data_IF_846795892081
#
_entry.id   IF_846795892081
#
_cell.length_a   1.000
_cell.length_b   1.000
_cell.length_c   1.000
_cell.angle_alpha   90.00
_cell.angle_beta   90.00
_cell.angle_gamma   90.00
#
_symmetry.space_group_name_H-M   'P 1'
#
loop_
_entity.id
_entity.type
_entity.pdbx_description
1 polymer ?
#
# COMPACT_ATOMS: atom_id res chain seq x y z
N UNK A 1 34.03 -30.71 6.77
CA UNK A 1 33.30 -29.02 6.00
C UNK A 1 32.39 -29.40 5.27
N UNK A 2 32.04 -30.02 3.99
CA UNK A 2 31.07 -30.39 2.90
C UNK A 2 29.81 -30.71 3.75
N UNK A 3 29.86 -31.44 4.20
CA UNK A 3 28.61 -31.90 5.01
C UNK A 3 27.56 -31.17 6.12
N UNK A 4 28.26 -30.09 6.78
CA UNK A 4 28.59 -29.28 7.46
C UNK A 4 27.59 -28.12 6.43
N UNK A 5 28.08 -27.58 5.74
CA UNK A 5 27.63 -26.67 5.09
C UNK A 5 26.31 -26.73 4.19
N UNK A 6 26.07 -28.35 3.59
CA UNK A 6 24.98 -28.81 3.27
C UNK A 6 23.40 -28.58 4.18
N UNK A 7 23.78 -29.21 5.56
CA UNK A 7 23.24 -29.13 6.59
C UNK A 7 22.63 -27.63 6.82
N UNK A 8 23.51 -26.63 6.62
CA UNK A 8 23.09 -25.89 6.71
C UNK A 8 22.21 -24.67 6.00
N UNK A 9 22.39 -25.20 4.70
CA UNK A 9 21.45 -24.88 3.43
C UNK A 9 20.67 -25.54 3.92
N UNK A 10 20.22 -26.78 4.38
CA UNK A 10 18.72 -27.29 3.78
C UNK A 10 17.91 -26.55 5.16
N UNK A 11 18.45 -25.95 6.54
CA UNK A 11 17.83 -25.47 7.71
C UNK A 11 17.46 -24.37 7.17
N UNK A 12 18.44 -23.51 6.38
CA UNK A 12 17.90 -22.55 6.14
C UNK A 12 17.28 -22.36 5.18
N UNK A 13 16.87 -23.17 4.06
CA UNK A 13 15.77 -23.27 2.90
C UNK A 13 14.64 -23.83 3.64
N UNK A 14 14.61 -24.91 4.68
CA UNK A 14 13.37 -25.42 5.74
C UNK A 14 12.73 -23.72 6.30
N UNK A 15 13.59 -23.20 7.00
CA UNK A 15 13.34 -21.48 7.74
C UNK A 15 12.52 -20.99 5.97
N UNK A 16 13.29 -20.98 5.23
CA UNK A 16 12.58 -19.47 4.28
C UNK A 16 11.12 -20.37 4.11
N UNK A 17 11.26 -21.52 3.45
CA UNK A 17 9.82 -22.05 3.12
C UNK A 17 8.66 -22.23 4.53
N UNK A 18 8.88 -22.19 5.41
CA UNK A 18 8.05 -21.95 6.82
C UNK A 18 7.57 -20.61 6.56
N UNK A 19 8.61 -19.53 6.65
CA UNK A 19 8.21 -18.14 6.30
C UNK A 19 7.18 -18.03 5.05
N UNK A 20 7.60 -18.49 3.92
CA UNK A 20 6.73 -17.67 2.88
C UNK A 20 5.09 -18.35 3.30
N UNK A 21 5.40 -19.50 3.70
CA UNK A 21 3.95 -20.30 3.97
C UNK A 21 2.95 -19.37 4.84
N UNK A 22 3.87 -19.02 6.21
CA UNK A 22 3.32 -17.99 7.28
C UNK A 22 2.86 -16.77 6.54
N UNK A 23 3.54 -16.11 5.73
CA UNK A 23 3.43 -14.70 4.86
C UNK A 23 2.15 -15.07 4.12
N UNK A 24 2.14 -16.22 3.21
CA UNK A 24 1.24 -16.85 2.21
C UNK A 24 -0.37 -16.60 3.50
N UNK A 25 -0.47 -17.19 4.42
CA UNK A 25 -1.51 -17.59 5.67
C UNK A 25 -2.05 -15.72 5.81
N UNK A 26 -0.91 -14.94 6.33
CA UNK A 26 -1.14 -13.61 6.72
C UNK A 26 -1.74 -12.61 5.35
N UNK A 27 -1.42 -12.99 4.60
CA UNK A 27 -1.48 -11.77 3.12
C UNK A 27 -3.11 -11.12 2.64
N UNK A 28 -4.00 -12.35 3.61
CA UNK A 28 -5.60 -12.24 3.20
C UNK A 28 -5.74 -11.13 4.19
N UNK A 29 -5.18 -11.07 5.40
CA UNK A 29 -5.48 -10.23 6.53
C UNK A 29 -4.87 -8.75 6.54
N UNK A 30 -4.38 -8.84 5.92
CA UNK A 30 -3.92 -7.28 5.55
C UNK A 30 -4.37 -6.51 4.37
N UNK A 31 -5.12 -5.28 4.45
CA UNK A 31 -6.06 -5.01 3.46
C UNK A 31 -5.09 -3.78 2.76
N UNK A 32 -4.77 -4.01 1.23
CA UNK A 32 -4.19 -2.84 0.45
C UNK A 32 -4.92 -2.06 -0.19
N UNK A 33 -4.62 -0.91 -0.08
CA UNK A 33 -5.74 -0.03 -0.29
C UNK A 33 -4.58 0.64 -1.92
N UNK A 34 -5.30 0.86 -3.07
CA UNK A 34 -3.99 1.18 -3.97
C UNK A 34 -4.65 2.81 -4.32
N UNK A 35 -3.97 3.88 -4.23
CA UNK A 35 -4.44 5.16 -4.29
C UNK A 35 -3.89 5.54 -5.53
N UNK A 36 -4.12 6.60 -6.14
CA UNK A 36 -3.31 6.79 -7.76
C UNK A 36 -4.67 7.70 -8.38
N UNK A 37 -4.11 8.93 -10.07
CA UNK A 37 -4.87 9.43 -10.44
C UNK A 37 -6.21 9.18 -10.78
N UNK A 38 -7.54 9.93 -10.73
CA UNK A 38 -8.57 9.66 -11.04
C UNK A 38 -8.71 10.06 -12.59
N UNK A 39 -7.84 10.52 -13.23
CA UNK A 39 -7.33 10.99 -14.57
C UNK A 39 -6.05 10.81 -14.88
N UNK A 40 -6.08 10.81 -16.31
CA UNK A 40 -6.90 10.46 -17.42
C UNK A 40 -7.39 8.57 -17.20
N UNK A 41 -8.83 8.24 -17.64
CA UNK A 41 -9.52 7.06 -17.41
C UNK A 41 -8.38 5.92 -17.19
N UNK A 42 -7.68 5.72 -18.57
CA UNK A 42 -6.47 4.63 -18.26
C UNK A 42 -5.85 4.70 -17.34
N UNK A 43 -5.36 5.35 -16.42
CA UNK A 43 -4.83 5.06 -15.09
C UNK A 43 -5.48 4.48 -13.58
N UNK A 44 -6.78 4.56 -14.09
CA UNK A 44 -8.33 4.02 -13.36
C UNK A 44 -7.91 2.42 -13.83
N UNK A 45 -7.97 2.28 -15.03
CA UNK A 45 -8.34 0.61 -15.45
C UNK A 45 -6.69 0.10 -15.15
N UNK A 46 -5.59 1.12 -15.07
CA UNK A 46 -4.24 0.55 -15.02
C UNK A 46 -4.45 -0.35 -13.27
N UNK A 47 -5.03 0.59 -12.67
CA UNK A 47 -4.90 0.16 -10.66
C UNK A 47 -5.69 -0.67 -10.71
N UNK A 48 -7.03 -0.94 -11.46
CA UNK A 48 -8.11 -1.86 -11.67
C UNK A 48 -6.93 -3.25 -11.84
N UNK A 49 -5.91 -3.27 -13.22
CA UNK A 49 -5.21 -4.58 -13.19
C UNK A 49 -4.21 -4.99 -12.13
N UNK A 50 -3.50 -3.75 -11.91
CA UNK A 50 -2.39 -4.12 -10.53
C UNK A 50 -3.51 -4.75 -9.47
N UNK A 51 -4.72 -4.38 -8.67
CA UNK A 51 -5.19 -4.89 -7.80
C UNK A 51 -5.99 -6.41 -8.33
N UNK A 52 -6.42 -6.77 -9.44
CA UNK A 52 -6.51 -8.38 -9.86
C UNK A 52 -5.00 -9.28 -9.67
N UNK A 53 -3.99 -8.34 -10.00
CA UNK A 53 -2.65 -8.90 -10.46
C UNK A 53 -2.66 -9.53 -8.67
N UNK A 54 -2.83 -8.28 -7.68
CA UNK A 54 -2.21 -8.73 -6.09
C UNK A 54 -3.34 -9.58 -5.57
N UNK A 55 -4.81 -9.11 -6.17
CA UNK A 55 -5.79 -10.29 -5.37
C UNK A 55 -5.86 -11.78 -6.14
N UNK A 56 -4.90 -12.21 -7.46
CA UNK A 56 -4.81 -13.29 -7.75
C UNK A 56 -3.44 -14.14 -6.68
N UNK A 57 -3.07 -13.24 -5.82
CA UNK A 57 -1.53 -13.87 -5.07
C UNK A 57 -1.79 -13.52 -3.99
N UNK A 58 -3.16 -13.59 -3.62
CA UNK A 58 -3.77 -13.52 -1.79
C UNK A 58 -3.96 -12.89 -1.47
N UNK A 59 -3.62 -11.42 -1.80
CA UNK A 59 -3.82 -9.96 -0.98
C UNK A 59 -5.36 -9.48 -0.77
N UNK A 60 -5.44 -9.16 0.23
CA UNK A 60 -6.79 -8.24 -0.20
C UNK A 60 -6.57 -6.72 -0.48
N UNK A 61 -6.56 -6.51 -2.24
CA UNK A 61 -6.71 -5.20 -2.80
C UNK A 61 -7.82 -4.67 -2.91
N UNK A 62 -7.81 -3.34 -2.49
CA UNK A 62 -9.05 -2.38 -3.40
C UNK A 62 -8.42 -1.31 -3.43
N UNK A 63 -9.38 -0.52 -4.39
CA UNK A 63 -9.63 0.60 -5.38
C UNK A 63 -11.09 1.28 -5.36
N UNK A 64 -10.63 2.93 -4.66
CA UNK A 64 -11.97 3.49 -4.58
C UNK A 64 -12.97 3.67 -5.11
N UNK A 65 -13.51 3.39 -6.87
CA UNK A 65 -13.78 3.61 -8.12
C UNK A 65 -14.74 2.41 -7.59
N UNK A 66 -14.04 1.12 -7.46
CA UNK A 66 -15.24 0.23 -7.20
C UNK A 66 -16.02 -0.68 -6.07
N UNK A 67 -16.30 0.40 -4.88
CA UNK A 67 -17.14 0.56 -4.06
C UNK A 67 -18.04 1.58 -4.28
N UNK A 68 -19.27 1.26 -3.78
CA UNK A 68 -20.54 2.04 -3.47
C UNK A 68 -20.35 2.56 -2.60
N UNK A 69 -20.62 3.84 -2.77
CA UNK A 69 -20.55 3.99 -1.28
C UNK A 69 -22.01 5.35 -0.94
N UNK A 70 -23.04 4.96 -0.31
CA UNK A 70 -23.98 6.09 -0.15
C UNK A 70 -23.41 7.25 1.24
N UNK A 71 -23.05 8.49 0.64
CA UNK A 71 -23.16 9.12 1.80
C UNK A 71 -24.11 9.65 2.61
N UNK A 72 -23.99 10.35 3.89
CA UNK A 72 -24.37 10.76 4.68
C UNK A 72 -25.34 11.88 4.36
N UNK A 73 -26.96 12.16 4.36
CA UNK A 73 -27.12 13.16 3.91
C UNK A 73 -26.50 14.66 4.10
N UNK A 74 -25.92 14.80 5.42
CA UNK A 74 -25.02 15.81 6.22
C UNK A 74 -23.37 15.87 5.90
N UNK A 75 -23.28 15.00 5.03
CA UNK A 75 -21.63 14.97 4.82
C UNK A 75 -21.13 15.96 4.01
N UNK A 76 -20.29 16.79 4.81
CA UNK A 76 -19.30 18.17 4.31
C UNK A 76 -18.87 17.22 3.44
N UNK A 77 -18.03 16.18 3.09
CA UNK A 77 -17.04 15.55 2.06
C UNK A 77 -17.52 14.09 1.78
N UNK A 78 -18.66 13.51 0.79
CA UNK A 78 -18.71 12.56 0.40
C UNK A 78 -17.28 11.50 0.47
N UNK A 79 -16.15 12.23 -0.50
CA UNK A 79 -15.24 11.52 -1.11
C UNK A 79 -14.09 11.12 -0.20
N UNK A 80 -14.02 11.98 0.80
CA UNK A 80 -12.93 11.29 2.55
C UNK A 80 -13.77 10.46 3.32
N UNK A 81 -15.34 10.70 3.37
CA UNK A 81 -16.02 9.65 4.30
C UNK A 81 -16.38 8.03 3.55
N UNK A 82 -16.35 7.98 1.91
CA UNK A 82 -16.12 7.17 1.28
C UNK A 82 -14.80 6.54 1.72
N UNK A 83 -13.64 7.28 1.81
CA UNK A 83 -12.03 6.73 1.82
C UNK A 83 -12.20 6.34 3.43
N UNK A 84 -12.65 6.66 4.09
CA UNK A 84 -12.32 6.29 5.28
C UNK A 84 -13.49 4.74 5.65
N UNK A 85 -14.68 4.97 4.80
CA UNK A 85 -15.28 3.53 5.26
C UNK A 85 -14.71 2.67 4.32
N UNK A 86 -14.34 2.83 3.23
CA UNK A 86 -13.01 1.49 2.80
C UNK A 86 -12.41 1.49 3.78
N UNK A 87 -11.19 2.35 3.76
CA UNK A 87 -10.18 1.98 4.53
C UNK A 87 -10.90 1.20 6.04
N UNK A 88 -11.54 1.70 7.35
CA UNK A 88 -12.41 0.50 7.85
C UNK A 88 -12.48 -0.84 7.40
N UNK A 89 -13.69 -1.11 6.71
CA UNK A 89 -14.49 -1.89 6.29
C UNK A 89 -13.69 -3.25 5.57
N UNK A 90 -12.66 -2.74 4.80
CA UNK A 90 -11.20 -3.69 4.49
C UNK A 90 -9.67 -3.97 5.60
N UNK A 91 -10.22 -3.25 6.38
CA UNK A 91 -8.77 -3.72 7.37
C UNK A 91 -7.93 -3.08 6.94
N UNK A 92 -7.95 -2.01 6.24
CA UNK A 92 -6.38 -1.58 5.10
C UNK A 92 -5.11 -1.46 6.23
N UNK A 93 -4.15 -1.82 6.00
CA UNK A 93 -3.01 -1.55 6.92
C UNK A 93 -2.04 -0.70 6.03
N UNK A 94 -2.07 -0.88 4.31
CA UNK A 94 -1.52 -0.59 3.64
C UNK A 94 -1.80 0.22 2.90
N UNK A 95 -1.83 1.72 3.06
CA UNK A 95 -2.32 2.91 1.38
C UNK A 95 -0.97 2.88 0.59
N UNK A 96 -1.32 2.27 -0.38
CA UNK A 96 -0.12 2.39 -1.81
C UNK A 96 -0.33 3.18 -2.83
N UNK A 97 0.33 4.45 -2.82
CA UNK A 97 -0.05 5.38 -3.62
C UNK A 97 0.98 5.41 -4.57
N UNK A 98 0.13 5.09 -6.17
CA UNK A 98 0.60 4.75 -7.63
C UNK A 98 0.80 6.30 -8.52
N UNK A 99 1.97 6.20 -8.26
CA UNK A 99 2.55 7.44 -9.40
C UNK A 99 2.94 7.21 -11.06
N UNK A 100 2.06 7.15 -11.69
CA UNK A 100 2.19 6.92 -12.83
C UNK A 100 3.19 8.27 -13.77
N UNK A 101 3.88 7.83 -14.97
CA UNK A 101 4.67 9.01 -15.77
C UNK A 101 3.64 9.75 -16.17
N UNK A 102 3.58 11.22 -16.20
CA UNK A 102 2.43 11.67 -16.75
C UNK A 102 1.67 12.29 -16.40
N UNK A 103 1.19 11.34 -14.78
CA UNK A 103 -0.21 11.19 -14.42
C UNK A 103 -0.47 12.48 -13.49
N UNK A 104 -1.60 12.80 -12.87
CA UNK A 104 -1.80 14.33 -12.36
C UNK A 104 -1.74 13.74 -10.71
N UNK A 105 -1.01 14.11 -10.21
CA UNK A 105 -0.57 13.98 -8.45
C UNK A 105 -1.91 14.24 -7.57
N UNK A 106 -3.05 15.05 -7.94
CA UNK A 106 -3.49 16.15 -7.04
C UNK A 106 -4.48 15.17 -6.41
N UNK A 107 -4.74 13.99 -6.69
CA UNK A 107 -5.81 13.10 -6.48
C UNK A 107 -5.24 12.52 -4.92
N UNK A 108 -3.78 12.02 -5.53
CA UNK A 108 -3.10 11.01 -4.52
C UNK A 108 -2.84 12.04 -3.14
N UNK A 109 -1.72 12.81 -3.41
CA UNK A 109 -2.06 13.88 -2.54
C UNK A 109 -3.03 13.98 -1.55
N UNK A 110 -3.85 14.28 -2.14
CA UNK A 110 -5.15 14.73 -1.43
C UNK A 110 -5.20 14.01 -0.42
N UNK A 111 -5.55 12.91 -1.16
CA UNK A 111 -5.53 11.19 -0.07
C UNK A 111 -4.55 11.09 0.69
N UNK A 112 -3.70 11.19 0.62
CA UNK A 112 -1.98 11.16 1.78
C UNK A 112 -2.30 12.36 2.69
N UNK A 113 -3.13 13.23 1.96
CA UNK A 113 -3.09 14.50 3.32
C UNK A 113 -4.29 14.01 3.96
N UNK A 114 -5.78 12.63 3.98
CA UNK A 114 -6.19 12.69 4.67
C UNK A 114 -6.14 11.94 5.50
N UNK A 115 -4.60 11.03 5.00
CA UNK A 115 -4.03 10.12 6.37
C UNK A 115 -3.45 10.90 7.23
N UNK A 116 -2.65 11.78 6.77
CA UNK A 116 -1.98 12.51 7.66
C UNK A 116 -2.68 13.33 9.13
N UNK A 117 -3.89 13.97 8.01
CA UNK A 117 -4.66 14.48 9.01
C UNK A 117 -5.30 13.77 10.33
N UNK A 118 -5.67 12.00 10.05
CA UNK A 118 -6.22 11.71 10.50
C UNK A 118 -5.03 11.01 11.65
N UNK A 119 -3.88 10.16 11.44
CA UNK A 119 -3.00 9.91 12.10
C UNK A 119 -1.66 10.66 12.28
N UNK A 120 -1.76 11.56 11.31
CA UNK A 120 -0.26 12.47 11.93
C UNK A 120 0.78 12.02 10.82
N UNK A 121 1.82 12.80 10.76
CA UNK A 121 3.06 12.41 9.85
C UNK A 121 3.85 11.37 9.77
N UNK A 122 4.24 10.89 11.44
CA UNK A 122 4.67 9.49 11.49
C UNK A 122 4.38 8.65 10.91
N UNK A 123 3.03 8.05 11.55
CA UNK A 123 1.89 7.55 11.54
C UNK A 123 1.42 6.91 9.94
N UNK A 124 1.29 8.30 9.05
CA UNK A 124 0.92 8.45 8.26
C UNK A 124 2.39 7.67 7.04
N UNK A 125 3.37 7.83 7.68
CA UNK A 125 5.10 7.38 6.67
C UNK A 125 5.15 5.99 6.84
N UNK A 126 4.15 5.19 7.65
CA UNK A 126 4.24 3.76 8.23
C UNK A 126 3.08 3.22 7.51
N UNK A 127 2.30 4.20 7.10
CA UNK A 127 1.17 3.41 6.20
C UNK A 127 1.37 3.65 5.02
N UNK A 128 1.80 4.23 4.44
CA UNK A 128 1.85 4.62 2.94
C UNK A 128 2.82 3.86 2.41
N UNK A 129 2.63 3.43 1.59
CA UNK A 129 3.96 3.11 0.41
C UNK A 129 3.73 3.95 -1.10
N UNK A 130 4.97 4.56 -1.65
CA UNK A 130 5.03 5.19 -2.22
C UNK A 130 5.43 4.46 -4.02
N UNK A 131 4.79 4.06 -5.18
CA UNK A 131 4.98 3.93 -6.02
C UNK A 131 5.63 4.74 -6.90
N UNK A 132 6.24 5.12 -7.12
CA UNK A 132 6.97 6.28 -8.58
C UNK A 132 7.19 5.31 -9.90
N UNK A 133 6.77 5.76 -11.01
CA UNK A 133 7.48 5.26 -12.27
C UNK A 133 8.49 6.12 -12.54
N UNK A 134 9.61 5.32 -13.58
CA UNK A 134 11.15 5.72 -13.25
C UNK A 134 11.67 7.26 -13.91
N UNK A 135 10.34 7.14 -14.73
CA UNK A 135 10.15 8.36 -14.95
C UNK A 135 9.55 9.71 -14.45
N UNK A 136 8.98 9.35 -13.40
CA UNK A 136 8.32 10.49 -12.71
C UNK A 136 9.81 11.15 -11.57
N UNK A 137 9.29 12.84 -11.76
CA UNK A 137 10.32 13.30 -11.59
C UNK A 137 9.50 13.83 -9.88
N UNK A 138 9.61 13.44 -8.84
CA UNK A 138 9.10 13.80 -7.28
C UNK A 138 9.37 14.87 -6.90
N UNK A 139 10.89 15.69 -7.57
CA UNK A 139 10.97 16.81 -7.19
C UNK A 139 10.12 17.96 -7.75
N UNK A 140 9.82 17.83 -9.06
CA UNK A 140 8.64 18.55 -9.71
C UNK A 140 7.23 18.32 -9.27
N UNK A 141 7.02 17.38 -8.87
CA UNK A 141 5.56 16.49 -8.99
C UNK A 141 4.63 16.71 -7.56
N UNK A 142 5.63 16.09 -6.54
CA UNK A 142 5.65 16.09 -5.13
C UNK A 142 5.40 17.37 -4.23
N UNK A 143 4.64 17.79 -3.32
CA UNK A 143 4.41 18.98 -2.82
C UNK A 143 6.12 19.16 -1.79
N UNK A 144 6.01 19.73 -0.77
CA UNK A 144 7.23 19.35 0.29
C UNK A 144 6.60 18.58 1.62
N UNK A 145 5.23 19.06 2.17
CA UNK A 145 4.76 18.38 3.12
C UNK A 145 4.65 16.70 2.83
N UNK A 146 4.14 16.28 1.53
CA UNK A 146 4.43 14.68 1.15
C UNK A 146 5.51 14.06 1.49
N UNK A 147 6.66 14.95 0.71
CA UNK A 147 8.00 15.03 0.73
C UNK A 147 8.54 14.73 1.74
N UNK A 148 7.88 15.15 3.12
CA UNK A 148 8.63 14.45 4.29
C UNK A 148 8.13 13.46 4.62
N UNK A 149 6.90 12.41 4.06
CA UNK A 149 6.63 11.35 4.30
C UNK A 149 7.54 10.45 3.42
N UNK A 150 8.20 10.46 2.37
CA UNK A 150 9.50 9.71 1.96
C UNK A 150 10.45 9.60 2.81
N UNK A 151 10.65 8.10 3.00
CA UNK A 151 11.56 7.70 3.14
C UNK A 151 11.99 6.41 2.43
N UNK A 152 13.29 5.89 2.79
CA UNK A 152 13.89 4.60 1.26
C UNK A 152 12.99 3.33 1.76
N UNK A 153 12.52 3.39 2.72
CA UNK A 153 11.73 1.97 2.93
C UNK A 153 10.43 2.24 2.89
N UNK A 154 9.93 3.01 2.37
CA UNK A 154 8.69 3.35 2.09
C UNK A 154 7.98 3.72 -0.01
N UNK A 155 9.71 4.26 -0.10
CA UNK A 155 9.32 4.49 -1.69
C UNK A 155 9.74 3.71 -2.63
N UNK A 156 9.53 2.85 -3.77
CA UNK A 156 9.94 2.43 -4.87
C UNK A 156 9.73 3.28 -6.31
N UNK A 157 10.36 2.36 -7.11
CA UNK A 157 10.68 3.02 -8.32
C UNK A 157 9.74 1.42 -9.15
N UNK A 158 9.33 1.39 -10.08
CA UNK A 158 8.62 0.65 -10.91
C UNK A 158 9.09 1.63 -12.68
N UNK A 159 9.74 0.09 -13.21
CA UNK A 159 9.94 0.11 -15.00
C UNK A 159 8.57 0.12 -15.66
N UNK A 160 8.26 0.52 -16.63
CA UNK A 160 7.04 0.59 -17.16
C UNK A 160 5.91 0.90 -16.82
N UNK A 161 4.67 0.84 -17.58
CA UNK A 161 3.42 1.55 -17.34
C UNK A 161 2.50 -0.26 -17.20
N UNK A 162 2.75 -1.36 -16.58
CA UNK A 162 2.66 -2.15 -16.66
C UNK A 162 2.57 -2.82 -15.25
N UNK A 163 1.07 -3.44 -15.60
CA UNK A 163 -0.10 -3.40 -14.19
C UNK A 163 0.90 -5.07 -13.10
N UNK A 164 1.55 -5.58 -14.15
CA UNK A 164 2.14 -7.02 -13.60
C UNK A 164 3.61 -6.35 -12.49
N UNK A 165 4.02 -5.70 -12.86
CA UNK A 165 5.47 -4.80 -12.63
C UNK A 165 5.13 -4.01 -11.56
N UNK A 166 4.45 -3.45 -11.53
CA UNK A 166 3.69 -2.67 -10.63
C UNK A 166 3.17 -3.76 -9.24
N UNK A 167 2.36 -4.38 -9.25
CA UNK A 167 2.03 -5.36 -8.50
C UNK A 167 3.08 -6.27 -7.67
N UNK A 168 3.75 -6.70 -8.72
CA UNK A 168 5.33 -7.35 -7.90
C UNK A 168 6.21 -6.67 -7.33
N UNK A 169 6.48 -5.33 -7.42
CA UNK A 169 7.22 -4.41 -6.99
C UNK A 169 6.01 -4.08 -5.68
N UNK A 170 4.99 -3.81 -5.47
CA UNK A 170 4.25 -4.01 -4.41
C UNK A 170 4.15 -4.82 -3.59
N UNK A 171 4.09 -6.41 -4.00
CA UNK A 171 3.82 -7.12 -3.32
C UNK A 171 5.44 -7.64 -2.46
N UNK A 172 6.73 -7.18 -3.04
CA UNK A 172 7.97 -7.02 -2.58
C UNK A 172 8.09 -6.45 -1.10
N UNK A 173 7.39 -5.29 -0.77
CA UNK A 173 7.29 -4.50 0.08
C UNK A 173 6.24 -5.06 0.75
N UNK A 174 5.36 -5.49 0.56
CA UNK A 174 4.18 -5.48 1.90
C UNK A 174 4.60 -7.11 2.52
N UNK A 175 4.93 -8.13 1.86
CA UNK A 175 5.21 -9.41 2.28
C UNK A 175 6.96 -9.12 3.29
N UNK A 176 7.62 -8.18 2.97
CA UNK A 176 8.78 -7.67 3.88
C UNK A 176 8.00 -7.25 5.19
N UNK A 177 7.44 -6.20 5.22
CA UNK A 177 6.30 -5.29 5.90
C UNK A 177 5.54 -6.63 6.78
N UNK A 178 4.67 -7.54 6.28
CA UNK A 178 4.07 -8.47 7.00
C UNK A 178 4.88 -9.11 7.58
N UNK A 179 6.40 -9.56 7.79
CA UNK A 179 7.64 -10.46 8.29
C UNK A 179 8.24 -9.89 9.41
N UNK A 180 8.13 -8.30 9.19
CA UNK A 180 8.12 -7.19 10.40
C UNK A 180 7.27 -7.56 10.94
N UNK A 181 5.85 -7.65 10.88
CA UNK A 181 5.10 -7.52 11.75
C UNK A 181 5.02 -8.80 12.53
N UNK A 182 4.96 -10.09 11.76
CA UNK A 182 4.96 -11.26 12.53
C UNK A 182 6.43 -11.63 13.74
N UNK A 183 7.30 -10.54 13.24
CA UNK A 183 8.61 -11.17 14.09
C UNK A 183 8.57 -10.38 15.51
N UNK A 184 7.50 -9.65 15.63
CA UNK A 184 6.95 -8.33 16.67
C UNK A 184 7.92 -7.09 16.37
N UNK A 185 8.80 -6.68 15.16
CA UNK A 185 9.53 -6.01 15.20
C UNK A 185 9.18 -4.40 14.87
N UNK A 186 7.47 -5.27 14.63
CA UNK A 186 6.82 -3.46 14.19
C UNK A 186 5.69 -3.64 14.96
N UNK A 187 4.94 -2.09 15.85
CA UNK A 187 3.18 -1.90 16.31
C UNK A 187 2.79 -1.06 16.02
N UNK A 188 2.88 -0.56 14.89
CA UNK A 188 2.21 0.83 14.43
C UNK A 188 1.23 0.74 14.31
N UNK A 189 0.15 -0.39 13.58
CA UNK A 189 -1.40 -0.36 12.81
C UNK A 189 -2.51 -0.40 13.51
N UNK A 190 -2.20 0.51 14.88
CA UNK A 190 -3.75 0.14 15.87
C UNK A 190 -4.23 1.92 15.84
N UNK A 191 -3.78 3.02 15.06
CA UNK A 191 -4.59 4.35 15.07
C UNK A 191 -6.03 4.36 13.98
N UNK A 192 -5.69 3.46 13.07
CA UNK A 192 -6.94 2.79 12.02
C UNK A 192 -8.02 2.42 12.79
N UNK A 193 -7.94 1.88 13.85
CA UNK A 193 -8.67 1.09 14.82
C UNK A 193 -9.65 2.01 16.00
N UNK A 194 -8.91 3.04 16.25
CA UNK A 194 -9.72 4.15 17.14
C UNK A 194 -10.69 4.99 16.51
N UNK A 195 -11.81 4.58 16.74
CA UNK A 195 -13.25 4.94 16.17
C UNK A 195 -13.86 5.63 17.49
N UNK A 196 -12.95 5.54 18.75
CA UNK A 196 -13.97 6.27 19.56
C UNK A 196 -13.41 7.98 19.53
N UNK A 197 -14.22 8.46 19.65
CA UNK A 197 -14.04 9.83 20.31
C UNK A 197 -13.43 11.02 19.47
N UNK A 198 -13.87 12.08 18.57
CA UNK A 198 -14.63 13.03 18.78
C UNK A 198 -15.22 13.98 17.51
#
# INVERSE_FOLDING_TARGET
MAGEYVRITEAMKKIADEWDEHIHQAKGEFGVFLLGPGYPSITQDFRKLVMSHLNKRGYRAVVMRDISYEPEPDSVNPLRDKFWHIASRFNIRFFVCIFPGGGKTHAVISEVAYIEERCGAEQAAQLCRFCFSDDFSVLANIPQYTKNLLTEVNTMRYCDFNPACVAWTIERIIDNEIREYEEGNRTGYDCLQSTDAH
#
